data_IF_997626389085
#
_entry.id   IF_997626389085
#
_cell.length_a   1.000
_cell.length_b   1.000
_cell.length_c   1.000
_cell.angle_alpha   90.00
_cell.angle_beta   90.00
_cell.angle_gamma   90.00
#
_symmetry.space_group_name_H-M   'P 1'
#
loop_
_entity.id
_entity.type
_entity.pdbx_description
1 polymer ?
#
# COMPACT_ATOMS: atom_id res chain seq x y z
N UNK A 1 -13.42 17.09 -20.45
CA UNK A 1 -12.19 16.65 -20.00
C UNK A 1 -11.27 15.84 -21.18
N UNK A 2 -10.29 16.34 -21.10
CA UNK A 2 -8.79 15.93 -22.09
C UNK A 2 -8.66 14.56 -21.45
N UNK A 3 -8.91 13.35 -21.42
CA UNK A 3 -8.76 11.92 -21.26
C UNK A 3 -7.21 11.80 -21.94
N UNK A 4 -6.40 10.75 -20.93
CA UNK A 4 -5.14 10.61 -21.34
C UNK A 4 -5.24 9.17 -22.10
N UNK A 5 -6.12 8.89 -21.85
CA UNK A 5 -6.30 7.10 -22.05
C UNK A 5 -7.97 6.76 -22.01
N UNK A 6 -8.22 6.34 -23.37
CA UNK A 6 -9.69 6.12 -23.08
C UNK A 6 -9.96 4.87 -22.66
N UNK A 7 -10.64 4.46 -21.08
CA UNK A 7 -11.16 3.28 -20.39
C UNK A 7 -11.54 2.57 -20.87
N UNK A 8 -12.81 2.75 -21.59
CA UNK A 8 -13.63 2.01 -22.10
C UNK A 8 -13.22 0.87 -23.19
N UNK A 9 -12.78 1.24 -23.59
CA UNK A 9 -11.36 0.49 -25.17
C UNK A 9 -10.34 -0.35 -24.07
N UNK A 10 -10.08 -0.68 -22.74
CA UNK A 10 -9.27 -1.36 -22.22
C UNK A 10 -10.05 -2.76 -21.13
N UNK A 11 -9.54 -3.78 -21.93
CA UNK A 11 -10.32 -4.88 -20.60
C UNK A 11 -9.92 -4.52 -19.28
N UNK A 12 -10.06 -5.43 -18.00
CA UNK A 12 -9.85 -5.19 -16.66
C UNK A 12 -8.28 -5.58 -16.80
N UNK A 13 -7.13 -6.05 -17.41
CA UNK A 13 -6.39 -6.70 -17.04
C UNK A 13 -5.54 -5.59 -18.21
N UNK A 14 -5.60 -5.12 -18.98
CA UNK A 14 -4.88 -3.67 -19.46
C UNK A 14 -4.92 -2.45 -18.57
N UNK A 15 -6.27 -2.40 -18.13
CA UNK A 15 -6.18 -1.38 -16.94
C UNK A 15 -5.53 -1.56 -15.66
N UNK A 16 -5.52 -2.73 -14.88
CA UNK A 16 -4.47 -3.03 -14.00
C UNK A 16 -2.86 -2.94 -14.60
N UNK A 17 -2.40 -3.33 -15.81
CA UNK A 17 -1.34 -3.17 -16.69
C UNK A 17 -1.08 -1.47 -16.59
N UNK A 18 -1.64 -1.19 -17.08
CA UNK A 18 -1.58 0.13 -16.89
C UNK A 18 -1.39 0.97 -15.67
N UNK A 19 -2.13 0.68 -14.78
CA UNK A 19 -1.78 0.97 -13.45
C UNK A 19 -0.61 0.85 -13.04
N UNK A 20 -0.04 -0.48 -12.75
CA UNK A 20 1.44 -0.79 -12.90
C UNK A 20 2.61 0.16 -13.23
N UNK A 21 2.76 -0.09 -14.40
CA UNK A 21 3.15 0.97 -15.84
C UNK A 21 3.41 2.59 -14.84
N UNK A 22 2.47 2.89 -14.65
CA UNK A 22 2.15 4.31 -13.88
C UNK A 22 2.91 4.59 -12.94
N UNK A 23 2.45 3.34 -11.69
CA UNK A 23 3.04 3.10 -10.43
C UNK A 23 4.42 2.99 -10.65
N UNK A 24 5.22 2.46 -11.38
CA UNK A 24 6.36 1.80 -11.39
C UNK A 24 7.25 3.23 -12.08
N UNK A 25 6.73 3.69 -12.84
CA UNK A 25 7.11 5.38 -13.55
C UNK A 25 7.11 6.38 -12.44
N UNK A 26 6.07 6.69 -11.68
CA UNK A 26 6.37 7.74 -10.13
C UNK A 26 6.87 7.22 -9.36
N UNK A 27 7.07 6.11 -9.25
CA UNK A 27 7.93 5.49 -7.95
C UNK A 27 9.64 6.03 -8.54
N UNK A 28 9.61 5.94 -9.37
CA UNK A 28 11.20 5.91 -9.81
C UNK A 28 11.87 7.51 -9.23
N UNK A 29 11.19 8.38 -8.92
CA UNK A 29 11.39 9.83 -7.90
C UNK A 29 11.47 9.71 -6.85
N UNK A 30 12.24 8.54 -6.03
CA UNK A 30 11.81 8.38 -4.50
C UNK A 30 12.10 9.91 -3.88
N UNK A 31 12.90 10.32 -4.37
CA UNK A 31 13.49 12.09 -4.03
C UNK A 31 12.46 12.91 -4.41
N UNK A 32 11.68 13.16 -5.09
CA UNK A 32 10.81 13.99 -5.25
C UNK A 32 9.47 13.79 -4.62
N UNK A 33 8.92 12.42 -3.84
CA UNK A 33 7.87 12.25 -3.24
C UNK A 33 8.66 11.71 -1.69
N UNK A 34 9.69 12.36 -0.93
CA UNK A 34 9.92 11.96 0.49
C UNK A 34 9.04 11.55 1.53
N UNK A 35 9.20 10.51 1.81
CA UNK A 35 8.43 9.80 3.06
C UNK A 35 8.22 11.24 4.44
N UNK A 36 6.85 11.10 4.69
CA UNK A 36 6.81 12.19 5.82
C UNK A 36 7.54 11.21 6.96
N UNK A 37 8.30 12.75 8.40
CA UNK A 37 9.06 12.27 8.54
C UNK A 37 8.39 11.60 9.92
N UNK A 38 7.50 11.25 9.91
CA UNK A 38 6.84 10.75 11.24
C UNK A 38 7.11 8.68 10.93
N UNK A 39 7.24 8.74 9.24
CA UNK A 39 6.65 7.25 9.11
C UNK A 39 8.03 6.57 9.35
N UNK A 40 9.18 6.74 9.66
CA UNK A 40 10.64 5.93 10.59
C UNK A 40 9.92 5.76 11.85
N UNK A 41 9.55 6.85 12.51
CA UNK A 41 9.41 6.90 14.19
C UNK A 41 8.48 6.11 14.07
N UNK A 42 7.50 5.56 13.04
CA UNK A 42 6.33 4.50 13.45
C UNK A 42 6.93 3.26 13.00
N UNK A 43 7.82 3.29 11.91
CA UNK A 43 8.31 2.05 11.94
C UNK A 43 9.18 1.41 12.86
N UNK A 44 9.90 2.30 13.38
CA UNK A 44 11.07 2.07 14.45
C UNK A 44 9.92 1.69 15.74
N UNK A 45 9.16 2.46 16.21
CA UNK A 45 8.23 2.02 17.53
C UNK A 45 7.49 0.40 17.40
N UNK A 46 7.11 -0.29 16.01
CA UNK A 46 6.77 -1.14 15.24
C UNK A 46 7.54 -2.65 15.63
N UNK A 47 8.91 -2.14 15.38
CA UNK A 47 10.01 -2.82 15.64
C UNK A 47 10.67 -3.31 16.81
N UNK A 48 10.51 -1.94 17.56
CA UNK A 48 10.68 -2.47 18.94
C UNK A 48 9.72 -3.02 19.74
N UNK A 49 8.40 -3.13 19.15
CA UNK A 49 7.07 -3.65 19.81
C UNK A 49 7.34 -5.31 19.46
N UNK A 50 7.68 -5.50 18.44
CA UNK A 50 8.29 -6.86 17.95
C UNK A 50 9.26 -7.69 18.61
N UNK A 51 10.42 -6.64 18.92
CA UNK A 51 11.58 -7.43 20.02
C UNK A 51 11.02 -7.27 21.05
N UNK A 52 10.22 -6.23 22.05
CA UNK A 52 9.47 -6.46 23.29
C UNK A 52 8.42 -7.92 23.67
N UNK A 53 8.13 -8.55 21.94
CA UNK A 53 7.12 -8.83 22.38
C UNK A 53 5.52 -8.52 22.77
N UNK A 54 5.64 -7.33 22.88
CA UNK A 54 4.31 -6.34 22.87
C UNK A 54 3.10 -6.53 21.19
N UNK A 55 4.24 -6.71 20.35
CA UNK A 55 2.96 -6.88 19.06
C UNK A 55 3.96 -8.03 18.29
N UNK A 56 2.98 -8.51 17.77
CA UNK A 56 3.47 -10.02 16.71
C UNK A 56 2.67 -9.91 15.06
N UNK A 57 3.65 -10.77 14.24
CA UNK A 57 3.04 -10.52 13.13
C UNK A 57 1.71 -11.99 12.85
N UNK A 58 0.72 -11.58 12.21
CA UNK A 58 -0.80 -12.24 11.95
C UNK A 58 -0.70 -12.58 10.81
N UNK A 59 -1.40 -13.97 10.25
CA UNK A 59 -0.90 -14.38 8.99
C UNK A 59 -2.34 -13.50 8.59
N UNK A 60 -1.96 -13.32 7.30
CA UNK A 60 -3.35 -12.76 6.38
C UNK A 60 -4.46 -12.85 6.39
N UNK A 61 -5.37 -14.34 6.41
CA UNK A 61 -6.34 -14.34 6.13
C UNK A 61 -6.89 -14.34 7.93
N UNK A 62 -5.77 -14.25 8.84
CA UNK A 62 -6.61 -14.12 10.25
C UNK A 62 -6.57 -12.75 10.01
N UNK A 63 -5.98 -12.04 10.04
CA UNK A 63 -5.82 -10.23 10.13
C UNK A 63 -7.35 -9.72 9.57
N UNK A 64 -7.44 -10.51 7.88
CA UNK A 64 -9.20 -10.09 7.37
C UNK A 64 -9.92 -10.83 8.17
N UNK A 65 -9.88 -11.86 8.87
CA UNK A 65 -11.47 -12.28 9.69
C UNK A 65 -11.41 -11.27 11.00
N UNK A 66 -10.44 -10.87 11.58
CA UNK A 66 -10.31 -10.05 12.82
C UNK A 66 -11.05 -8.92 12.79
N UNK A 67 -10.71 -7.70 10.98
CA UNK A 67 -11.29 -7.15 11.11
C UNK A 67 -12.51 -6.77 10.12
N UNK A 68 -13.09 -8.08 10.00
CA UNK A 68 -14.36 -8.38 9.57
C UNK A 68 -15.26 -8.47 11.03
N UNK A 69 -14.77 -8.96 11.76
CA UNK A 69 -15.59 -9.44 13.41
C UNK A 69 -15.82 -8.31 13.77
N UNK A 70 -14.65 -7.35 13.62
CA UNK A 70 -14.21 -5.87 14.79
C UNK A 70 -15.72 -5.12 14.19
N UNK A 71 -15.95 -5.44 13.00
CA UNK A 71 -17.11 -4.28 11.94
C UNK A 71 -18.57 -4.97 12.57
N UNK A 72 -18.80 -5.71 13.52
CA UNK A 72 -20.14 -6.39 13.49
C UNK A 72 -20.25 -5.90 14.86
#
# INVERSE_FOLDING_TARGET
>A
MKTVLNMDSLSRTEKLQAMEELWEDLARSEDEYPSPDWHGDVLRAREEALKAGTDEFVPWEDAKRMLREKRK
#
